data_IF_183733635986
#
_entry.id   IF_183733635986
#
_cell.length_a   1.000
_cell.length_b   1.000
_cell.length_c   1.000
_cell.angle_alpha   90.00
_cell.angle_beta   90.00
_cell.angle_gamma   90.00
#
_symmetry.space_group_name_H-M   'P 1'
#
loop_
_entity.id
_entity.type
_entity.pdbx_description
1 polymer ?
#
# COMPACT_ATOMS: atom_id res chain seq x y z
N UNK A 1 -31.73 9.74 -13.09
CA UNK A 1 -32.04 8.25 -12.68
C UNK A 1 -30.60 7.12 -13.23
N UNK A 2 -30.29 7.61 -14.67
CA UNK A 2 -29.04 6.75 -15.29
C UNK A 2 -28.01 7.44 -14.35
N UNK A 3 -27.89 8.34 -14.15
CA UNK A 3 -26.85 8.63 -13.66
C UNK A 3 -26.28 8.18 -12.06
N UNK A 4 -27.58 7.91 -11.22
CA UNK A 4 -27.50 7.35 -10.23
C UNK A 4 -26.76 5.84 -9.83
N UNK A 5 -27.58 5.07 -11.26
CA UNK A 5 -27.24 3.69 -11.35
C UNK A 5 -25.94 3.60 -11.61
N UNK A 6 -25.15 4.51 -12.65
CA UNK A 6 -24.20 4.32 -13.31
C UNK A 6 -22.63 4.94 -11.88
N UNK A 7 -23.53 5.44 -11.04
CA UNK A 7 -22.51 5.46 -10.02
C UNK A 7 -22.64 4.41 -9.02
N UNK A 8 -23.59 4.09 -8.63
CA UNK A 8 -23.47 2.73 -7.98
C UNK A 8 -22.79 1.40 -8.55
N UNK A 9 -22.42 1.34 -9.36
CA UNK A 9 -22.16 0.68 -10.43
C UNK A 9 -20.87 0.23 -10.34
N UNK A 10 -20.22 1.85 -10.57
CA UNK A 10 -19.13 2.36 -10.19
C UNK A 10 -18.02 1.95 -9.15
N UNK A 11 -18.75 2.67 -8.17
CA UNK A 11 -18.65 2.16 -6.58
C UNK A 11 -18.26 0.77 -6.41
N UNK A 12 -19.35 -0.29 -6.82
CA UNK A 12 -19.22 -1.62 -6.60
C UNK A 12 -18.11 -1.91 -7.24
N UNK A 13 -18.08 -1.42 -8.74
CA UNK A 13 -16.70 -2.50 -9.28
C UNK A 13 -15.34 -1.74 -8.55
N UNK A 14 -15.41 -0.73 -8.02
CA UNK A 14 -14.28 -0.18 -6.87
C UNK A 14 -13.53 -0.97 -5.87
N UNK A 15 -14.87 -0.98 -5.29
CA UNK A 15 -15.33 -1.88 -4.09
C UNK A 15 -14.28 -3.17 -4.13
N UNK A 16 -14.74 -3.57 -5.55
CA UNK A 16 -14.66 -5.52 -5.95
C UNK A 16 -12.96 -5.36 -6.05
N UNK A 17 -12.71 -4.11 -6.92
CA UNK A 17 -11.21 -4.35 -7.37
C UNK A 17 -10.19 -4.03 -6.14
N UNK A 18 -10.81 -3.01 -5.54
CA UNK A 18 -9.97 -3.10 -3.98
C UNK A 18 -9.57 -4.81 -3.06
N UNK A 19 -11.08 -5.57 -2.99
CA UNK A 19 -11.47 -6.75 -2.56
C UNK A 19 -9.81 -7.78 -3.16
N UNK A 20 -9.90 -7.39 -4.55
CA UNK A 20 -9.10 -8.14 -5.60
C UNK A 20 -7.28 -8.08 -4.53
N UNK A 21 -7.29 -6.94 -4.93
CA UNK A 21 -5.94 -6.82 -4.84
C UNK A 21 -5.71 -6.73 -3.13
N UNK A 22 -6.15 -6.51 -2.45
CA UNK A 22 -6.33 -7.52 -0.80
C UNK A 22 -5.87 -8.64 -0.83
N UNK A 23 -6.86 -9.42 -1.77
CA UNK A 23 -6.59 -10.82 -2.11
C UNK A 23 -5.73 -11.41 -2.62
N UNK A 24 -5.28 -10.75 -3.36
CA UNK A 24 -3.64 -10.64 -4.11
C UNK A 24 -2.41 -10.62 -3.58
N UNK A 25 -2.58 -9.16 -3.02
CA UNK A 25 -1.42 -9.21 -1.92
C UNK A 25 -1.13 -10.02 -0.99
N UNK A 26 -2.07 -10.32 0.02
CA UNK A 26 -2.09 -10.98 0.57
C UNK A 26 -1.48 -12.60 0.67
N UNK A 27 -1.50 -13.29 -0.66
CA UNK A 27 -1.22 -14.32 -0.87
C UNK A 27 0.02 -14.59 -2.04
N UNK A 28 -0.01 -12.96 -2.74
CA UNK A 28 1.13 -12.96 -3.47
C UNK A 28 2.11 -12.06 -3.83
N UNK A 29 1.92 -11.22 -2.96
CA UNK A 29 3.44 -10.60 -2.37
C UNK A 29 4.49 -10.38 -2.96
N UNK A 30 4.88 -11.69 -2.49
CA UNK A 30 6.41 -12.49 -2.90
C UNK A 30 6.35 -12.74 -4.37
N UNK A 31 5.59 -13.21 -5.21
CA UNK A 31 5.47 -13.08 -6.54
C UNK A 31 5.69 -12.07 -6.91
N UNK A 32 4.62 -10.91 -6.84
CA UNK A 32 4.40 -9.35 -7.05
C UNK A 32 5.86 -9.05 -7.31
N UNK A 33 6.48 -9.24 -6.28
CA UNK A 33 8.22 -8.55 -6.33
C UNK A 33 9.22 -9.43 -7.04
N UNK A 34 8.77 -10.60 -6.79
CA UNK A 34 9.60 -11.51 -8.29
C UNK A 34 9.71 -11.03 -9.54
N UNK A 35 8.59 -11.04 -9.63
CA UNK A 35 8.16 -10.97 -11.55
C UNK A 35 7.71 -9.86 -12.30
N UNK A 36 7.01 -8.88 -11.12
CA UNK A 36 6.79 -7.56 -11.94
C UNK A 36 7.71 -6.71 -11.78
N UNK A 37 7.75 -5.95 -13.12
CA UNK A 37 7.99 -4.66 -13.10
C UNK A 37 8.11 -3.87 -11.89
N UNK A 38 8.71 -2.57 -11.73
CA UNK A 38 9.02 -1.19 -10.43
C UNK A 38 8.06 -0.58 -11.25
N UNK A 39 7.28 -0.47 -12.31
CA UNK A 39 6.04 0.33 -12.49
C UNK A 39 4.90 -0.17 -12.17
N UNK A 40 4.93 -1.58 -12.69
CA UNK A 40 3.61 -2.18 -12.07
C UNK A 40 3.12 -2.29 -11.06
N UNK A 41 4.92 -2.65 -9.91
CA UNK A 41 4.24 -2.70 -8.55
C UNK A 41 3.46 -0.83 -8.07
N UNK A 42 4.14 0.34 -8.67
CA UNK A 42 4.02 1.55 -8.06
C UNK A 42 2.51 1.48 -8.61
N UNK A 43 2.13 1.27 -9.67
CA UNK A 43 0.92 1.34 -10.44
C UNK A 43 -0.37 0.32 -9.19
N UNK A 44 -0.10 -0.93 -9.04
CA UNK A 44 -0.61 -1.27 -7.71
C UNK A 44 -0.81 -0.65 -6.34
N UNK A 45 0.21 0.02 -5.93
CA UNK A 45 0.34 0.38 -5.08
C UNK A 45 -0.58 2.11 -4.84
N UNK A 46 -0.64 2.68 -5.61
CA UNK A 46 -1.18 3.66 -6.31
C UNK A 46 -2.55 3.38 -6.25
N UNK A 47 -3.25 2.66 -6.62
CA UNK A 47 -5.03 2.30 -6.63
C UNK A 47 -4.71 1.72 -5.26
N UNK A 48 -4.27 1.33 -4.64
CA UNK A 48 -4.22 1.05 -2.93
C UNK A 48 -4.59 2.15 -2.62
N UNK A 49 -3.68 3.53 -2.97
CA UNK A 49 -3.76 4.05 -2.09
C UNK A 49 -4.47 5.60 -2.66
N UNK A 50 -5.46 5.19 -3.73
CA UNK A 50 -6.82 5.58 -3.74
C UNK A 50 -7.56 5.08 -3.04
N UNK A 51 -7.64 3.96 -2.91
CA UNK A 51 -8.67 3.38 -1.97
C UNK A 51 -9.07 3.34 -0.65
N UNK A 52 -7.47 4.09 -0.01
CA UNK A 52 -7.33 4.69 1.39
C UNK A 52 -8.06 5.86 1.30
N UNK A 53 -8.18 6.66 0.49
CA UNK A 53 -8.92 7.72 0.44
C UNK A 53 -10.29 7.87 0.20
N UNK A 54 -10.80 6.63 -0.42
CA UNK A 54 -12.38 6.65 -0.60
C UNK A 54 -13.03 5.63 0.61
N UNK A 55 -14.54 5.51 0.30
CA UNK A 55 -15.22 4.81 1.38
C UNK A 55 -14.32 3.83 2.32
N UNK A 56 -15.24 3.50 3.41
CA UNK A 56 -14.49 2.44 4.47
C UNK A 56 -14.49 1.20 4.20
N UNK A 57 -14.73 0.69 3.00
CA UNK A 57 -14.99 -0.37 2.38
C UNK A 57 -13.63 -1.24 2.00
N UNK A 58 -13.25 0.05 1.01
CA UNK A 58 -12.25 0.07 -0.09
C UNK A 58 -11.18 0.66 0.92
N UNK A 59 -11.18 1.40 2.19
CA UNK A 59 -10.45 1.94 3.06
C UNK A 59 -9.63 0.64 3.93
N UNK A 60 -10.71 -0.07 4.35
CA UNK A 60 -10.70 -1.66 4.94
C UNK A 60 -9.78 -2.57 4.08
N UNK A 61 -10.03 -2.80 3.28
CA UNK A 61 -9.33 -3.75 1.63
C UNK A 61 -7.84 -2.97 1.58
N UNK A 62 -7.83 -1.99 1.32
CA UNK A 62 -6.60 -1.50 1.10
C UNK A 62 -5.50 -1.87 2.47
N UNK A 63 -5.83 -1.25 3.34
CA UNK A 63 -5.01 -1.55 4.92
C UNK A 63 -4.84 -2.73 4.86
N UNK A 64 -5.73 -3.40 4.69
CA UNK A 64 -5.19 -5.19 5.00
C UNK A 64 -4.49 -5.65 3.61
N UNK A 65 -4.82 -5.05 2.31
CA UNK A 65 -3.50 -5.47 1.67
C UNK A 65 -2.07 -4.64 1.67
N UNK A 66 -2.07 -3.58 2.06
CA UNK A 66 -0.83 -3.02 2.60
C UNK A 66 0.04 -3.07 3.43
N UNK A 67 -0.73 -3.93 4.76
CA UNK A 67 0.01 -4.71 5.68
C UNK A 67 0.53 -5.78 5.38
N UNK A 68 -0.22 -6.53 4.73
CA UNK A 68 0.55 -8.21 3.80
C UNK A 68 1.62 -7.70 3.16
N UNK A 69 1.24 -7.27 1.99
CA UNK A 69 2.35 -6.78 1.20
C UNK A 69 3.71 -6.16 2.01
N UNK A 70 3.59 -4.97 2.57
CA UNK A 70 4.75 -4.52 3.51
C UNK A 70 5.07 -5.64 4.46
N UNK A 71 4.65 -6.35 5.05
CA UNK A 71 4.64 -7.35 6.58
C UNK A 71 5.71 -8.80 5.24
N UNK A 72 5.24 -8.78 4.20
CA UNK A 72 5.77 -9.87 3.66
C UNK A 72 7.61 -9.50 2.76
N UNK A 73 7.22 -8.16 2.51
CA UNK A 73 8.52 -7.12 1.95
C UNK A 73 9.23 -7.48 3.50
N UNK A 74 8.89 -6.99 3.98
CA UNK A 74 9.83 -6.89 5.90
C UNK A 74 10.58 -8.13 6.14
N UNK A 75 9.67 -9.52 5.75
CA UNK A 75 9.97 -10.82 5.99
C UNK A 75 11.03 -11.44 5.13
N UNK A 76 10.97 -10.86 3.56
CA UNK A 76 11.46 -11.45 2.58
C UNK A 76 12.70 -10.38 2.36
N UNK A 77 13.35 -9.73 2.87
CA UNK A 77 13.56 -8.46 2.58
C UNK A 77 15.53 -8.60 2.26
N UNK A 78 15.67 -9.97 3.22
CA UNK A 78 16.80 -10.59 2.73
C UNK A 78 17.06 -11.22 1.67
N UNK A 79 16.08 -11.50 0.92
CA UNK A 79 15.95 -12.59 0.01
C UNK A 79 15.42 -11.53 -1.52
N UNK A 80 14.92 -10.38 -1.03
CA UNK A 80 14.22 -9.55 -2.07
C UNK A 80 15.23 -8.22 -1.83
N UNK A 81 16.43 -8.02 -1.77
CA UNK A 81 16.94 -7.44 -1.31
C UNK A 81 17.25 -6.30 -2.86
N UNK A 82 17.84 -7.01 -3.45
CA UNK A 82 18.15 -6.30 -4.95
C UNK A 82 16.50 -5.16 -5.66
N UNK A 83 15.50 -6.52 -5.26
CA UNK A 83 14.33 -5.79 -6.00
C UNK A 83 13.70 -4.88 -5.18
N UNK A 84 13.96 -4.62 -3.76
CA UNK A 84 13.46 -3.83 -3.18
C UNK A 84 14.30 -2.60 -3.02
N UNK A 85 15.18 -2.68 -3.38
CA UNK A 85 16.43 -1.25 -3.72
C UNK A 85 15.73 -0.51 -4.74
N UNK A 86 16.25 -1.72 -5.96
CA UNK A 86 15.67 -1.49 -7.57
C UNK A 86 14.10 -0.67 -7.13
N UNK A 87 13.47 -0.90 -6.67
CA UNK A 87 12.10 -0.83 -6.64
C UNK A 87 12.10 0.78 -5.65
N UNK A 88 12.59 0.87 -4.53
CA UNK A 88 12.86 1.85 -3.88
C UNK A 88 13.67 3.24 -4.29
N UNK A 89 14.70 2.37 -6.01
CA UNK A 89 15.68 4.04 -5.97
C UNK A 89 14.75 4.63 -7.39
N UNK A 90 13.87 3.54 -7.85
CA UNK A 90 13.06 3.66 -9.26
C UNK A 90 11.86 4.73 -8.46
N UNK A 91 11.26 4.70 -7.80
CA UNK A 91 10.27 5.19 -7.33
C UNK A 91 9.53 5.17 -5.71
N UNK A 92 10.56 5.55 -5.13
CA UNK A 92 10.89 5.99 -3.76
C UNK A 92 9.43 7.07 -3.47
N UNK A 93 8.78 7.56 -4.32
CA UNK A 93 7.79 8.72 -3.89
C UNK A 93 6.71 7.66 -3.49
N UNK A 94 6.18 6.95 -3.93
CA UNK A 94 4.97 6.36 -3.66
C UNK A 94 4.68 5.61 -2.50
N UNK A 95 5.97 5.28 -1.57
CA UNK A 95 5.59 4.72 -0.24
C UNK A 95 5.89 5.88 0.61
N UNK A 96 6.56 6.46 0.28
CA UNK A 96 6.67 8.26 1.20
C UNK A 96 4.87 8.70 1.16
N UNK A 97 4.18 8.65 -0.01
CA UNK A 97 2.82 9.23 0.02
C UNK A 97 1.82 7.95 0.78
N UNK A 98 1.80 6.97 0.22
CA UNK A 98 1.27 6.00 1.23
C UNK A 98 1.59 5.79 2.82
N UNK A 99 3.44 6.54 3.52
CA UNK A 99 2.81 7.13 4.83
C UNK A 99 2.56 8.05 5.43
N UNK A 100 2.37 8.96 4.07
CA UNK A 100 2.01 10.03 4.41
C UNK A 100 0.55 9.88 4.91
N UNK A 101 -0.14 9.20 3.88
CA UNK A 101 -1.79 9.26 4.23
C UNK A 101 -2.31 8.20 5.49
N UNK A 102 -1.48 6.73 5.84
CA UNK A 102 -1.36 6.65 7.14
C UNK A 102 -1.19 7.09 8.08
N UNK A 103 -0.56 8.27 8.09
CA UNK A 103 -0.13 8.76 9.34
C UNK A 103 -1.14 9.87 9.40
N UNK A 104 -2.05 10.62 8.44
CA UNK A 104 -2.75 11.78 8.06
C UNK A 104 -4.14 10.86 8.81
N UNK A 105 -4.27 9.82 8.45
CA UNK A 105 -5.56 9.05 8.81
C UNK A 105 -5.60 8.68 10.29
N UNK A 106 -4.54 7.97 10.50
CA UNK A 106 -4.27 8.04 12.25
C UNK A 106 -4.19 8.95 13.30
N UNK A 107 -3.52 9.97 12.51
CA UNK A 107 -3.81 11.00 13.56
C UNK A 107 -4.79 12.23 13.42
N UNK A 108 -5.74 12.17 12.38
CA UNK A 108 -7.20 13.26 12.00
C UNK A 108 -7.81 12.96 12.11
N UNK A 109 -8.48 11.29 11.62
CA UNK A 109 -9.82 10.33 11.41
C UNK A 109 -10.28 9.97 12.74
N UNK A 110 -11.42 10.72 13.28
CA UNK A 110 -12.11 10.65 13.97
C UNK A 110 -12.88 8.75 14.59
N UNK A 111 -11.90 8.13 15.11
CA UNK A 111 -12.18 6.93 16.16
C UNK A 111 -12.98 6.04 15.78
N UNK A 112 -13.64 5.67 14.54
CA UNK A 112 -14.35 4.12 13.92
C UNK A 112 -13.19 3.94 12.99
N UNK A 113 -12.37 3.20 13.17
CA UNK A 113 -11.55 2.16 12.32
C UNK A 113 -10.03 2.64 12.25
N UNK A 114 -9.37 3.44 13.39
CA UNK A 114 -7.86 3.76 13.26
C UNK A 114 -7.52 2.59 13.36
N UNK A 115 -7.73 0.92 13.95
CA UNK A 115 -7.14 -0.01 14.10
C UNK A 115 -6.76 -0.52 12.75
N UNK A 116 -7.72 -0.44 12.17
CA UNK A 116 -7.45 -1.01 10.67
C UNK A 116 -5.63 -0.57 10.03
N UNK A 117 -5.97 1.23 10.15
CA UNK A 117 -4.94 2.33 9.40
C UNK A 117 -3.62 1.61 10.46
N UNK A 118 -3.60 1.14 11.58
CA UNK A 118 -2.43 1.14 12.82
C UNK A 118 -2.10 -0.17 11.94
N UNK A 119 -2.38 -1.06 11.57
CA UNK A 119 -1.77 -2.46 10.87
C UNK A 119 -0.58 -2.51 9.85
N UNK A 120 -0.60 -1.50 8.48
CA UNK A 120 0.26 -1.34 7.84
C UNK A 120 1.38 -0.04 8.12
N UNK A 121 0.81 0.46 9.13
CA UNK A 121 1.97 1.93 9.84
C UNK A 121 2.89 1.49 10.01
N UNK A 122 3.23 0.29 10.60
CA UNK A 122 4.58 0.00 11.72
C UNK A 122 5.57 -1.01 10.38
N UNK A 123 4.73 -1.75 9.40
CA UNK A 123 6.01 -2.27 8.20
C UNK A 123 6.16 -1.34 7.18
N UNK A 124 5.15 -0.36 6.97
CA UNK A 124 5.43 0.56 5.93
C UNK A 124 6.82 1.70 6.71
N UNK A 125 6.60 2.18 7.79
CA UNK A 125 7.65 2.84 8.57
C UNK A 125 8.84 2.10 8.08
N UNK A 126 9.61 1.01 8.73
CA UNK A 126 10.21 0.19 8.40
C UNK A 126 10.53 0.37 7.06
N UNK A 127 10.39 -0.06 5.99
CA UNK A 127 10.71 0.15 4.87
C UNK A 127 10.96 1.88 4.38
N UNK A 128 10.24 2.43 4.72
CA UNK A 128 10.68 4.02 4.81
C UNK A 128 12.34 3.95 5.28
N UNK A 129 12.08 3.56 6.41
CA UNK A 129 13.13 4.43 7.27
C UNK A 129 14.77 3.55 7.44
N UNK A 130 14.61 2.48 6.54
CA UNK A 130 16.29 1.68 6.32
C UNK A 130 17.02 2.60 5.16
N UNK A 131 16.56 3.04 4.28
CA UNK A 131 16.93 4.26 3.10
C UNK A 131 17.41 5.28 3.67
N UNK A 132 17.01 6.08 4.33
CA UNK A 132 17.69 7.17 4.68
C UNK A 132 18.98 7.03 5.81
N UNK A 133 18.71 5.75 6.54
CA UNK A 133 19.84 5.62 7.11
C UNK A 133 21.28 4.96 6.77
N UNK A 134 20.99 4.51 5.71
CA UNK A 134 22.30 4.70 4.97
C UNK A 134 22.96 5.45 3.66
N UNK A 135 22.04 6.38 3.32
CA UNK A 135 22.17 7.64 2.59
C UNK A 135 23.17 8.65 4.00
N UNK A 136 22.24 8.43 5.38
CA UNK A 136 23.29 9.78 6.11
C UNK A 136 24.59 9.02 6.22
N UNK A 137 25.24 7.73 6.30
CA UNK A 137 26.41 7.43 6.56
C UNK A 137 26.86 7.12 5.83
N UNK A 138 27.05 7.70 4.42
CA UNK A 138 28.22 8.23 3.03
C UNK A 138 28.24 9.84 3.37
N UNK A 139 27.68 10.50 4.19
CA UNK A 139 27.87 12.11 4.49
C UNK A 139 28.84 12.85 5.59
#
# INVERSE_FOLDING_TARGET
MQDQKEYSSFTRLTQVTHSMLENFMKHHAALMMRHFEPPLIVKTLETTLLGLMTDNESKGSCCNGLRDFCSTLYLARDKLADKISDLLATEASIFKEVLKTLLTTVIYEDHKGIWVFQKPLFPTIVINGKNNYEAVKEE
#
